data_IF_351189745508
#
_entry.id   IF_351189745508
#
_cell.length_a   1.000
_cell.length_b   1.000
_cell.length_c   1.000
_cell.angle_alpha   90.00
_cell.angle_beta   90.00
_cell.angle_gamma   90.00
#
_symmetry.space_group_name_H-M   'P 1'
#
loop_
_entity.id
_entity.type
_entity.pdbx_description
1 polymer ?
#
# COMPACT_ATOMS: atom_id res chain seq x y z
N UNK A 1 15.40 6.49 -8.26
CA UNK A 1 15.70 6.88 -9.80
C UNK A 1 14.38 6.86 -10.96
N UNK A 2 13.67 7.80 -11.41
CA UNK A 2 12.57 8.24 -11.81
C UNK A 2 12.30 7.99 -13.32
N UNK A 3 11.57 7.75 -13.92
CA UNK A 3 10.97 7.78 -15.33
C UNK A 3 11.69 8.88 -16.21
N UNK A 4 11.57 10.51 -15.20
CA UNK A 4 12.09 11.25 -15.87
C UNK A 4 13.61 11.46 -15.75
N UNK A 5 14.14 11.02 -15.24
CA UNK A 5 15.93 10.60 -15.65
C UNK A 5 15.91 9.64 -16.70
N UNK A 6 15.52 9.22 -17.52
CA UNK A 6 15.36 8.54 -18.22
C UNK A 6 15.43 8.74 -19.95
N UNK A 7 14.14 9.84 -19.97
CA UNK A 7 13.84 10.57 -20.87
C UNK A 7 14.59 12.40 -21.44
N UNK A 8 15.59 12.04 -20.23
CA UNK A 8 16.94 13.40 -20.27
C UNK A 8 18.17 12.62 -21.30
N UNK A 9 17.98 10.99 -21.46
CA UNK A 9 19.04 10.75 -22.67
C UNK A 9 19.87 9.55 -21.69
N UNK A 10 19.36 9.42 -20.02
CA UNK A 10 20.57 8.47 -19.25
C UNK A 10 19.84 7.23 -19.73
N UNK A 11 21.13 5.86 -19.66
CA UNK A 11 20.72 4.74 -19.93
C UNK A 11 20.87 4.22 -18.27
N UNK A 12 20.37 2.73 -18.34
CA UNK A 12 20.30 2.16 -16.98
C UNK A 12 20.55 0.55 -17.21
N UNK A 13 21.46 -0.05 -16.24
CA UNK A 13 21.42 -1.11 -16.04
C UNK A 13 20.47 -1.90 -16.05
N UNK A 14 19.95 -3.14 -16.29
CA UNK A 14 19.11 -4.16 -15.92
C UNK A 14 19.54 -5.42 -16.45
N UNK A 15 19.21 -6.27 -15.09
CA UNK A 15 19.32 -7.63 -15.34
C UNK A 15 18.09 -8.80 -16.36
N UNK A 16 18.23 -8.82 -17.09
CA UNK A 16 17.28 -9.38 -18.01
C UNK A 16 16.89 -11.11 -18.36
N UNK A 17 17.90 -11.28 -17.20
CA UNK A 17 17.55 -12.89 -17.08
C UNK A 17 16.85 -13.57 -16.23
N UNK A 18 15.91 -12.54 -15.39
CA UNK A 18 15.19 -12.74 -14.21
C UNK A 18 13.59 -13.01 -15.20
N UNK A 19 13.46 -12.33 -15.92
CA UNK A 19 12.03 -12.25 -16.83
C UNK A 19 11.31 -13.68 -16.97
N UNK A 20 10.63 -14.15 -16.65
CA UNK A 20 9.69 -15.28 -17.25
C UNK A 20 8.55 -14.60 -18.04
N UNK A 21 8.58 -14.13 -19.25
CA UNK A 21 7.81 -13.67 -19.93
C UNK A 21 6.19 -13.94 -19.71
N UNK A 22 5.77 -13.85 -19.03
CA UNK A 22 4.72 -14.23 -18.32
C UNK A 22 3.98 -12.52 -17.88
N UNK A 23 3.13 -11.84 -18.44
CA UNK A 23 2.10 -10.53 -18.27
C UNK A 23 1.62 -10.26 -16.68
N UNK A 24 2.06 -11.66 -15.85
CA UNK A 24 0.98 -11.85 -14.36
C UNK A 24 2.17 -11.64 -13.22
N UNK A 25 3.39 -11.44 -13.92
CA UNK A 25 4.48 -11.56 -12.51
C UNK A 25 5.59 -10.54 -12.63
N UNK A 26 5.27 -9.42 -12.78
CA UNK A 26 6.18 -8.26 -12.28
C UNK A 26 6.39 -8.08 -10.98
N UNK A 27 7.86 -8.83 -10.50
CA UNK A 27 8.06 -8.62 -9.20
C UNK A 27 9.23 -7.91 -8.76
N UNK A 28 9.74 -7.19 -10.13
CA UNK A 28 10.71 -5.72 -9.61
C UNK A 28 10.45 -5.03 -10.70
N UNK A 29 11.60 -3.96 -10.92
CA UNK A 29 11.79 -2.84 -11.65
C UNK A 29 12.35 -3.34 -13.16
N UNK A 30 13.23 -4.80 -13.00
CA UNK A 30 14.10 -4.96 -14.33
C UNK A 30 13.21 -5.76 -14.99
N UNK A 31 12.09 -6.67 -14.37
CA UNK A 31 11.00 -7.22 -14.83
C UNK A 31 10.03 -6.63 -16.24
N UNK A 32 9.97 -5.47 -15.44
CA UNK A 32 8.95 -4.30 -16.16
C UNK A 32 10.24 -3.76 -17.26
N UNK A 33 11.13 -3.39 -17.04
CA UNK A 33 11.66 -2.90 -18.16
C UNK A 33 12.14 -4.10 -19.35
N UNK A 34 12.47 -5.12 -19.16
CA UNK A 34 12.96 -6.30 -19.87
C UNK A 34 11.16 -6.59 -20.93
N UNK A 35 10.59 -6.48 -19.97
CA UNK A 35 9.00 -6.33 -20.93
C UNK A 35 8.93 -5.04 -21.60
N UNK A 36 8.87 -3.81 -21.43
CA UNK A 36 9.05 -2.41 -22.51
C UNK A 36 10.11 -3.25 -23.61
N UNK A 37 11.13 -3.84 -23.37
CA UNK A 37 12.09 -4.26 -24.38
C UNK A 37 11.49 -5.39 -25.54
N UNK A 38 10.66 -6.56 -24.78
CA UNK A 38 10.49 -6.95 -25.43
C UNK A 38 9.27 -6.80 -26.41
N UNK A 39 8.25 -5.54 -25.79
CA UNK A 39 7.64 -4.58 -26.39
C UNK A 39 8.00 -3.75 -27.69
N UNK A 40 9.46 -3.35 -27.58
CA UNK A 40 9.74 -2.66 -28.64
C UNK A 40 10.32 -0.56 -27.98
N UNK A 41 9.62 -1.09 -27.22
CA UNK A 41 9.85 0.74 -26.44
C UNK A 41 10.86 0.84 -25.86
N UNK A 42 11.75 -0.04 -25.71
CA UNK A 42 13.44 0.10 -25.35
C UNK A 42 13.99 -0.52 -26.12
N UNK A 43 15.25 0.23 -25.99
CA UNK A 43 16.40 -0.72 -26.66
C UNK A 43 17.46 -1.46 -25.65
N UNK A 44 18.03 -2.55 -25.81
CA UNK A 44 19.11 -2.96 -25.00
C UNK A 44 20.54 -3.37 -25.23
N UNK A 45 21.40 -2.85 -24.40
CA UNK A 45 22.97 -2.58 -25.11
C UNK A 45 23.22 -4.05 -24.04
N UNK A 46 23.81 -5.00 -24.78
CA UNK A 46 24.49 -6.56 -24.44
C UNK A 46 25.39 -6.31 -23.92
N UNK A 47 26.71 -5.73 -24.22
CA UNK A 47 27.61 -5.28 -23.41
C UNK A 47 27.46 -4.34 -22.43
N UNK A 48 27.15 -3.10 -22.50
CA UNK A 48 26.69 -2.57 -21.06
C UNK A 48 25.53 -2.87 -20.08
N UNK A 49 24.71 -3.57 -21.19
CA UNK A 49 23.98 -4.21 -19.96
C UNK A 49 22.73 -3.03 -19.61
N UNK A 50 22.79 -2.24 -20.59
CA UNK A 50 22.21 -0.66 -20.30
C UNK A 50 20.98 -0.93 -21.39
N UNK A 51 20.04 -0.41 -20.75
CA UNK A 51 18.64 -0.09 -21.60
C UNK A 51 18.54 1.37 -21.84
N UNK A 52 17.94 1.80 -22.82
CA UNK A 52 17.61 3.61 -23.45
C UNK A 52 16.48 3.46 -23.97
N UNK A 53 16.02 4.64 -24.39
CA UNK A 53 14.78 5.25 -25.68
C UNK A 53 15.56 5.18 -26.60
N UNK A 54 15.18 3.97 -27.80
CA UNK A 54 15.78 3.58 -29.28
C UNK A 54 15.83 5.11 -30.00
N UNK A 55 14.79 5.80 -29.83
CA UNK A 55 14.54 7.02 -31.22
C UNK A 55 13.11 7.92 -29.87
N UNK A 56 13.61 9.07 -31.16
CA UNK A 56 12.84 10.33 -30.63
C UNK A 56 11.07 10.04 -30.47
N UNK A 57 10.69 9.24 -31.22
CA UNK A 57 9.41 8.98 -31.90
C UNK A 57 8.70 8.11 -30.23
N UNK A 58 9.16 7.17 -30.17
CA UNK A 58 9.18 6.57 -28.54
C UNK A 58 9.58 7.41 -27.43
N UNK A 59 10.67 7.95 -27.63
CA UNK A 59 10.93 9.12 -26.57
C UNK A 59 9.42 10.17 -26.97
N UNK A 60 8.81 10.80 -27.69
CA UNK A 60 7.73 11.52 -27.69
C UNK A 60 6.40 10.58 -27.11
N UNK A 61 5.86 9.49 -26.96
CA UNK A 61 4.92 8.61 -26.66
C UNK A 61 4.84 8.48 -24.90
N UNK A 62 5.99 8.05 -25.24
CA UNK A 62 6.78 7.82 -23.10
C UNK A 62 6.56 9.54 -22.46
N UNK A 63 7.16 10.29 -23.31
CA UNK A 63 6.71 11.95 -22.43
C UNK A 63 4.99 11.77 -22.54
N UNK A 64 4.13 11.41 -23.83
CA UNK A 64 2.56 11.86 -24.06
C UNK A 64 2.19 10.84 -22.60
N UNK A 65 2.97 9.67 -22.36
CA UNK A 65 2.08 8.98 -21.36
C UNK A 65 2.30 9.20 -19.86
N UNK A 66 3.40 9.80 -20.19
CA UNK A 66 3.60 10.38 -18.36
C UNK A 66 3.24 11.63 -18.02
N UNK A 67 2.51 12.59 -19.38
CA UNK A 67 1.91 13.75 -18.74
C UNK A 67 0.79 13.28 -18.86
N UNK A 68 0.18 12.28 -19.48
CA UNK A 68 -0.93 11.58 -19.02
C UNK A 68 -1.89 11.76 -17.03
N UNK A 69 -2.93 12.74 -17.23
CA UNK A 69 -3.55 12.73 -15.77
C UNK A 69 -3.36 11.53 -14.89
N UNK A 70 -3.45 10.53 -15.38
CA UNK A 70 -3.68 9.27 -14.78
C UNK A 70 -2.61 8.78 -14.14
N UNK A 71 -1.17 9.41 -15.07
CA UNK A 71 0.04 9.04 -14.11
C UNK A 71 0.52 10.13 -12.82
N UNK A 72 0.45 10.59 -13.04
CA UNK A 72 0.54 11.50 -11.78
C UNK A 72 -0.58 11.36 -10.77
N UNK A 73 -1.76 10.92 -11.73
CA UNK A 73 -3.30 10.36 -10.20
C UNK A 73 -2.18 9.45 -9.29
N UNK A 74 -2.07 8.13 -9.99
CA UNK A 74 -1.38 6.78 -9.15
C UNK A 74 -0.16 7.20 -9.25
N UNK A 75 1.04 8.02 -9.04
CA UNK A 75 2.01 8.75 -8.10
C UNK A 75 1.92 9.75 -7.44
N UNK A 76 0.88 10.57 -7.17
CA UNK A 76 0.24 10.89 -5.94
C UNK A 76 -0.68 9.60 -5.01
N UNK A 77 -1.10 8.95 -5.68
CA UNK A 77 -1.45 8.03 -5.00
C UNK A 77 -1.07 7.33 -3.82
N UNK A 78 -0.28 6.99 -4.62
CA UNK A 78 1.66 6.24 -3.89
C UNK A 78 1.98 7.15 -2.74
N UNK A 79 2.01 8.54 -2.92
CA UNK A 79 2.58 9.56 -2.03
C UNK A 79 1.32 9.05 -0.97
N UNK A 80 -0.11 9.18 -0.95
CA UNK A 80 -0.99 9.15 0.19
C UNK A 80 -0.74 8.23 0.42
N UNK A 81 -0.72 7.48 0.42
CA UNK A 81 -0.53 5.49 0.74
C UNK A 81 0.19 5.33 1.94
N UNK A 82 1.77 5.97 1.00
CA UNK A 82 2.45 5.89 1.56
C UNK A 82 2.89 7.00 2.94
N UNK A 83 2.05 8.32 3.11
CA UNK A 83 2.16 9.02 3.98
C UNK A 83 0.88 8.53 5.21
N UNK A 84 0.25 7.50 4.70
CA UNK A 84 -0.64 7.09 5.44
C UNK A 84 -0.50 5.57 6.47
N UNK A 85 0.55 5.03 5.65
CA UNK A 85 1.66 4.21 6.23
C UNK A 85 1.87 4.52 8.06
N UNK A 86 3.03 6.00 7.55
CA UNK A 86 4.02 6.77 8.14
C UNK A 86 3.26 6.89 9.15
N UNK A 87 2.42 7.68 8.98
CA UNK A 87 1.08 8.31 10.01
C UNK A 87 0.69 7.62 11.47
N UNK A 88 0.24 6.05 10.71
CA UNK A 88 0.21 5.35 11.12
C UNK A 88 1.34 4.36 12.28
N UNK A 89 2.27 4.25 11.84
CA UNK A 89 3.60 3.58 12.81
C UNK A 89 4.06 4.71 13.29
N UNK A 90 3.81 6.07 13.20
CA UNK A 90 4.12 7.30 14.26
C UNK A 90 2.92 7.66 14.98
N UNK A 91 1.96 6.92 15.16
CA UNK A 91 0.46 6.39 15.72
C UNK A 91 -0.24 7.68 15.76
N UNK A 92 0.20 8.92 14.49
CA UNK A 92 -1.03 9.95 14.10
C UNK A 92 -2.09 9.38 14.14
N UNK A 93 -3.35 9.18 14.62
CA UNK A 93 -4.57 8.82 14.18
C UNK A 93 -5.40 10.39 13.65
N UNK A 94 -5.06 11.04 13.82
CA UNK A 94 -5.36 12.53 12.88
C UNK A 94 -5.06 12.34 11.89
N UNK A 95 -3.92 12.11 11.44
CA UNK A 95 -3.41 12.04 10.05
C UNK A 95 -3.95 10.66 9.47
N UNK A 96 -3.80 10.16 10.23
CA UNK A 96 -4.33 8.62 10.05
C UNK A 96 -5.86 8.58 9.20
N UNK A 97 -7.16 9.45 9.88
CA UNK A 97 -8.13 9.34 9.80
C UNK A 97 -8.54 10.96 8.55
N UNK A 98 -7.46 11.68 8.27
CA UNK A 98 -7.27 12.43 7.39
C UNK A 98 -6.97 12.20 5.77
N UNK A 99 -6.01 11.12 6.28
CA UNK A 99 -5.36 10.34 4.88
C UNK A 99 -6.50 9.37 4.42
N UNK A 100 -7.06 8.84 5.66
CA UNK A 100 -8.32 8.14 4.60
C UNK A 100 -9.10 8.58 3.88
N UNK A 101 -9.52 9.90 4.48
CA UNK A 101 -11.02 11.29 4.04
C UNK A 101 -10.10 11.42 2.65
N UNK A 102 -9.12 11.19 2.52
CA UNK A 102 -8.72 12.00 1.09
C UNK A 102 -8.36 10.92 -0.11
N UNK A 103 -8.19 9.69 0.42
CA UNK A 103 -7.85 8.64 -0.77
C UNK A 103 -9.72 8.21 -0.49
N UNK A 104 -10.59 8.16 0.07
CA UNK A 104 -12.29 7.99 0.04
C UNK A 104 -12.62 9.48 -0.62
N UNK A 105 -12.41 10.47 -0.56
CA UNK A 105 -13.20 11.40 -1.06
C UNK A 105 -12.22 11.57 -2.92
N UNK A 106 -11.33 11.44 -2.99
CA UNK A 106 -10.67 11.75 -4.19
C UNK A 106 -10.40 10.10 -4.90
N UNK A 107 -11.13 9.06 -4.63
CA UNK A 107 -11.13 7.92 -5.50
C UNK A 107 -12.37 7.10 -5.51
N UNK A 108 -13.32 7.97 -4.66
CA UNK A 108 -14.72 7.34 -4.50
C UNK A 108 -15.80 7.31 -5.36
N UNK A 109 -15.48 7.49 -6.47
CA UNK A 109 -16.75 8.48 -7.72
C UNK A 109 -17.22 6.87 -8.06
N UNK A 110 -16.33 5.94 -7.51
CA UNK A 110 -16.92 4.48 -7.96
C UNK A 110 -16.94 3.79 -6.53
N UNK A 111 -16.86 3.60 -5.56
CA UNK A 111 -16.88 3.36 -4.08
C UNK A 111 -18.18 3.89 -2.88
N UNK A 112 -19.26 3.98 -2.96
CA UNK A 112 -19.93 4.53 -2.49
C UNK A 112 -19.80 3.88 -0.82
N UNK A 113 -19.75 4.33 -0.01
CA UNK A 113 -19.48 3.84 2.10
C UNK A 113 -21.44 3.75 2.04
N UNK A 114 -21.92 2.21 1.75
CA UNK A 114 -23.12 1.78 2.34
C UNK A 114 -22.82 1.10 3.77
N UNK A 115 -21.76 0.53 4.33
CA UNK A 115 -21.72 0.19 5.34
C UNK A 115 -19.85 -0.37 5.25
N UNK A 116 -19.50 -1.49 6.56
CA UNK A 116 -18.56 -1.54 6.99
C UNK A 116 -17.09 -2.33 5.67
N UNK A 117 -18.00 -3.15 4.79
CA UNK A 117 -17.54 -3.55 3.76
C UNK A 117 -17.00 -2.39 3.31
N UNK A 118 -17.79 -1.59 2.45
CA UNK A 118 -17.12 -0.48 1.55
C UNK A 118 -15.97 0.34 1.97
N UNK A 119 -16.43 0.46 3.33
CA UNK A 119 -15.01 0.99 4.23
C UNK A 119 -13.51 0.36 4.20
N UNK A 120 -13.84 -1.00 4.41
CA UNK A 120 -12.90 -2.27 3.90
C UNK A 120 -12.09 -2.02 2.80
N UNK A 121 -12.95 -2.15 2.30
CA UNK A 121 -12.49 -2.10 0.14
C UNK A 121 -11.43 -0.66 0.51
N UNK A 122 -11.73 0.50 1.28
CA UNK A 122 -11.03 1.84 0.42
C UNK A 122 -10.33 1.79 1.47
N UNK A 123 -9.75 0.85 2.59
CA UNK A 123 -8.98 0.79 3.16
C UNK A 123 -8.10 -0.57 2.64
N UNK A 124 -8.23 -1.09 2.00
CA UNK A 124 -7.45 -2.21 1.26
C UNK A 124 -6.86 -1.00 0.11
N UNK A 125 -7.26 -0.48 -0.39
CA UNK A 125 -6.52 0.66 -1.26
C UNK A 125 -5.28 1.67 -0.63
N UNK A 126 -6.05 1.86 0.87
CA UNK A 126 -5.53 3.17 1.18
C UNK A 126 -3.98 2.38 2.00
N UNK A 127 -3.68 1.22 2.25
CA UNK A 127 -2.86 1.01 2.47
C UNK A 127 -2.15 0.16 1.38
N UNK A 128 -2.23 0.83 0.39
CA UNK A 128 -1.53 -0.27 -0.98
C UNK A 128 0.32 -0.02 -0.71
N UNK A 129 1.14 0.86 -0.25
CA UNK A 129 2.18 1.07 0.05
C UNK A 129 2.58 0.10 1.19
N UNK A 130 1.65 -0.66 1.70
CA UNK A 130 2.31 -1.43 2.67
C UNK A 130 2.63 -2.69 1.94
N UNK A 131 2.56 -2.88 1.03
CA UNK A 131 3.09 -4.37 0.25
C UNK A 131 4.42 -3.93 -0.05
N UNK A 132 4.87 -3.14 0.59
CA UNK A 132 6.28 -3.13 0.45
C UNK A 132 7.08 -3.33 1.21
N UNK A 133 6.47 -3.23 2.46
CA UNK A 133 7.13 -3.69 3.93
C UNK A 133 6.95 -4.93 4.55
N UNK A 134 5.41 -5.05 4.10
CA UNK A 134 4.30 -6.12 4.92
C UNK A 134 4.03 -7.40 3.64
N UNK A 135 3.84 -8.53 4.24
CA UNK A 135 3.07 -9.64 3.19
C UNK A 135 1.25 -8.99 3.17
N UNK A 136 1.13 -9.47 1.94
CA UNK A 136 -0.85 -9.28 1.74
C UNK A 136 -1.23 -9.45 3.56
N UNK A 137 -2.39 -8.30 3.32
CA UNK A 137 -2.79 -8.58 4.68
C UNK A 137 -3.71 -9.85 4.28
N UNK A 138 -4.08 -10.04 5.90
CA UNK A 138 -4.90 -11.52 6.62
C UNK A 138 -6.21 -10.33 6.47
N UNK A 139 -7.32 -10.75 5.66
CA UNK A 139 -8.85 -10.37 5.88
C UNK A 139 -8.92 -11.21 7.12
N UNK A 140 -10.27 -11.23 7.68
CA UNK A 140 -10.90 -11.68 8.74
C UNK A 140 -9.94 -12.85 9.22
N UNK A 141 -8.65 -12.63 10.35
CA UNK A 141 -7.87 -13.49 10.85
C UNK A 141 -9.20 -14.05 12.24
N UNK A 142 -9.36 -15.45 11.77
CA UNK A 142 -9.76 -15.98 12.73
C UNK A 142 -8.62 -15.81 13.96
N UNK A 143 -9.55 -15.30 15.33
CA UNK A 143 -9.03 -15.31 16.65
C UNK A 143 -9.99 -16.25 17.77
N UNK A 144 -9.91 -17.11 19.17
CA UNK A 144 -10.48 -17.48 19.35
C UNK A 144 -11.82 -17.10 20.11
N UNK A 145 -12.41 -15.61 19.68
CA UNK A 145 -13.69 -14.89 19.89
C UNK A 145 -13.73 -13.92 18.91
N UNK A 146 -13.12 -14.07 17.45
CA UNK A 146 -14.07 -13.51 16.74
C UNK A 146 -12.62 -13.16 15.56
N UNK A 147 -12.71 -12.31 14.63
CA UNK A 147 -11.40 -11.81 13.45
C UNK A 147 -11.98 -10.69 13.14
N UNK A 148 -10.58 -10.62 13.37
CA UNK A 148 -9.51 -8.88 13.08
C UNK A 148 -10.14 -9.20 11.59
N UNK A 149 -10.51 -7.75 11.37
CA UNK A 149 -10.97 -7.22 10.05
C UNK A 149 -9.09 -7.20 8.93
N UNK A 150 -8.04 -6.98 9.51
CA UNK A 150 -7.44 -6.89 8.72
C UNK A 150 -6.04 -7.33 10.21
N UNK A 151 -5.04 -7.57 9.55
CA UNK A 151 -3.73 -8.09 9.80
C UNK A 151 -2.19 -8.16 9.12
N UNK A 152 -1.53 -6.64 9.24
CA UNK A 152 -0.39 -6.38 8.42
C UNK A 152 0.68 -7.31 9.49
N UNK A 153 1.93 -8.32 8.60
CA UNK A 153 2.96 -9.19 9.38
C UNK A 153 3.69 -8.23 8.42
N UNK A 154 4.77 -7.61 8.79
CA UNK A 154 5.75 -7.24 7.72
C UNK A 154 7.19 -8.71 7.70
N UNK A 155 7.29 -8.43 6.45
CA UNK A 155 8.45 -9.27 6.06
C UNK A 155 9.78 -9.26 6.85
N UNK A 156 10.21 -10.74 6.92
CA UNK A 156 11.69 -10.49 7.67
C UNK A 156 12.21 -9.48 7.93
N UNK A 157 12.98 -8.77 6.45
CA UNK A 157 13.57 -8.30 6.58
C UNK A 157 13.34 -6.76 7.10
N UNK A 158 12.32 -6.43 7.20
CA UNK A 158 11.61 -5.27 7.70
C UNK A 158 11.07 -5.29 9.47
N UNK A 159 11.31 -6.42 10.43
CA UNK A 159 10.43 -6.83 11.38
C UNK A 159 11.34 -6.12 12.45
N UNK A 160 12.36 -5.59 11.95
CA UNK A 160 12.87 -4.85 13.37
C UNK A 160 12.48 -3.29 13.42
N UNK A 161 12.19 -3.07 12.34
CA UNK A 161 11.62 -1.01 11.61
C UNK A 161 10.12 -1.28 12.10
N UNK A 162 9.26 -2.24 11.45
CA UNK A 162 8.35 -2.21 11.32
C UNK A 162 7.33 -2.80 12.12
N UNK A 163 6.69 -2.75 13.14
CA UNK A 163 5.40 -3.50 13.58
C UNK A 163 4.92 -4.46 13.10
N UNK A 164 3.92 -5.28 13.66
CA UNK A 164 2.44 -5.85 13.18
C UNK A 164 1.65 -4.52 13.64
N UNK A 165 0.80 -4.94 12.05
CA UNK A 165 -0.39 -4.57 12.70
C UNK A 165 -1.92 -4.88 12.68
N UNK A 166 -2.48 -4.61 13.72
CA UNK A 166 -3.94 -5.40 14.17
C UNK A 166 -4.84 -4.16 13.42
N UNK A 167 -5.79 -4.42 12.50
CA UNK A 167 -7.04 -3.03 12.12
C UNK A 167 -8.15 -3.52 12.74
N UNK A 168 -8.56 -3.16 13.63
CA UNK A 168 -10.18 -3.04 13.30
C UNK A 168 -11.55 -1.88 12.48
N UNK A 169 -12.54 -2.35 12.25
CA UNK A 169 -12.93 -1.27 11.60
C UNK A 169 -14.64 -1.20 12.06
N UNK A 170 -14.66 0.20 12.50
CA UNK A 170 -16.57 0.36 12.65
C UNK A 170 -17.22 1.03 12.38
N UNK A 171 -18.54 1.55 12.29
CA UNK A 171 -19.36 1.87 10.98
C UNK A 171 -20.25 2.28 12.11
N UNK A 172 -20.40 3.67 11.90
CA UNK A 172 -21.62 4.33 13.19
C UNK A 172 -21.09 4.14 14.63
N UNK A 173 -19.67 3.85 14.80
CA UNK A 173 -19.23 3.62 16.32
C UNK A 173 -18.43 4.90 16.92
N UNK A 174 -17.41 4.31 17.26
CA UNK A 174 -16.10 5.52 17.79
C UNK A 174 -14.84 4.19 17.38
N UNK A 175 -13.74 4.71 17.19
CA UNK A 175 -12.47 4.28 16.54
C UNK A 175 -12.33 3.49 18.10
N UNK A 176 -12.40 3.93 19.36
CA UNK A 176 -12.24 3.92 20.75
C UNK A 176 -12.79 2.02 20.78
N UNK A 177 -14.23 2.26 20.35
CA UNK A 177 -14.92 1.12 20.60
C UNK A 177 -14.21 -0.02 19.39
N UNK A 178 -13.43 0.34 18.12
CA UNK A 178 -12.65 -0.65 17.38
C UNK A 178 -11.91 -0.97 18.33
N UNK A 179 -11.14 -0.07 18.76
CA UNK A 179 -9.66 -0.28 19.57
C UNK A 179 -9.97 -1.58 21.10
N UNK A 180 -11.05 -1.20 21.26
CA UNK A 180 -11.45 -1.85 22.50
C UNK A 180 -12.07 -3.05 22.21
N UNK A 181 -12.50 -3.32 21.26
CA UNK A 181 -12.88 -4.96 20.71
C UNK A 181 -11.42 -5.65 20.41
N UNK A 182 -10.34 -5.07 19.65
CA UNK A 182 -9.30 -5.74 19.68
C UNK A 182 -8.39 -6.27 20.65
N UNK A 183 -8.58 -5.60 21.86
CA UNK A 183 -8.36 -6.07 23.39
C UNK A 183 -9.07 -7.26 23.92
N UNK A 184 -10.14 -6.95 23.49
CA UNK A 184 -11.79 -7.86 24.60
C UNK A 184 -11.45 -9.46 23.87
N UNK A 185 -11.29 -9.04 22.63
CA UNK A 185 -11.16 -10.33 21.46
C UNK A 185 -9.72 -10.99 21.80
N UNK A 186 -8.80 -10.32 22.53
CA UNK A 186 -7.59 -10.86 22.42
C UNK A 186 -6.72 -11.43 21.04
N UNK A 187 -7.37 -10.18 20.36
CA UNK A 187 -6.29 -10.34 18.90
C UNK A 187 -4.69 -10.99 18.79
N UNK A 188 -4.21 -9.70 19.13
CA UNK A 188 -2.62 -10.41 19.55
C UNK A 188 -2.15 -12.02 20.23
N UNK A 189 -3.15 -12.21 20.44
CA UNK A 189 -2.79 -13.95 20.94
C UNK A 189 -2.56 -14.43 19.75
N UNK A 190 -3.64 -14.20 18.70
CA UNK A 190 -3.45 -15.52 17.42
C UNK A 190 -2.09 -14.95 16.91
N UNK A 191 -1.67 -14.04 17.16
CA UNK A 191 -0.14 -13.78 16.88
C UNK A 191 1.19 -14.04 17.45
N UNK A 192 0.68 -14.83 18.72
CA UNK A 192 1.81 -15.65 19.55
C UNK A 192 3.46 -16.06 18.69
N UNK A 193 2.91 -16.18 18.32
CA UNK A 193 4.48 -17.14 16.93
C UNK A 193 5.00 -15.74 16.56
N UNK A 194 4.36 -14.82 16.91
CA UNK A 194 5.02 -13.08 16.08
C UNK A 194 5.53 -12.43 17.14
N UNK A 195 6.85 -12.43 16.99
CA UNK A 195 8.13 -12.09 18.48
C UNK A 195 8.27 -10.39 18.31
N UNK A 196 7.42 -9.84 17.09
CA UNK A 196 7.67 -8.39 16.98
C UNK A 196 6.95 -7.39 17.54
N UNK A 197 7.29 -6.45 17.21
CA UNK A 197 5.90 -5.36 18.10
C UNK A 197 4.56 -5.29 17.02
N UNK A 198 3.55 -4.89 17.81
CA UNK A 198 2.06 -4.85 17.67
C UNK A 198 1.59 -3.91 17.57
N UNK A 199 1.23 -2.94 16.50
CA UNK A 199 0.18 -1.92 16.77
C UNK A 199 -1.13 -2.19 16.46
N UNK A 200 -2.24 -1.70 17.57
CA UNK A 200 -3.47 -1.97 17.37
C UNK A 200 -4.18 -0.77 16.99
N UNK A 201 -5.00 -0.68 15.51
CA UNK A 201 -5.33 0.12 15.09
C UNK A 201 -7.03 0.39 15.12
N UNK A 202 -7.57 0.98 15.91
CA UNK A 202 -9.23 1.33 15.73
C UNK A 202 -9.54 2.32 14.47
N UNK A 203 -10.40 1.92 13.53
CA UNK A 203 -10.79 2.83 12.88
C UNK A 203 -12.47 2.95 12.75
N UNK A 204 -13.16 4.44 12.82
CA UNK A 204 -14.63 4.48 12.37
C UNK A 204 -14.40 5.54 11.31
N UNK A 205 -16.03 5.03 10.87
CA UNK A 205 -16.77 6.31 9.57
C UNK A 205 -17.59 6.41 10.47
N UNK A 206 -18.09 7.47 10.41
CA UNK A 206 -19.73 8.27 11.06
C UNK A 206 -20.23 9.08 9.61
N UNK A 207 -21.38 8.29 9.28
CA UNK A 207 -21.94 8.08 8.15
C UNK A 207 -22.84 9.71 8.28
N UNK A 208 -23.24 10.32 9.63
CA UNK A 208 -23.79 11.44 10.10
C UNK A 208 -22.80 12.60 9.55
N UNK A 209 -21.79 12.61 10.58
CA UNK A 209 -20.67 13.84 10.34
C UNK A 209 -20.01 13.81 8.87
N UNK A 210 -19.64 12.39 8.28
CA UNK A 210 -19.42 12.12 7.36
C UNK A 210 -17.52 12.11 7.43
N UNK A 211 -17.03 11.54 8.82
CA UNK A 211 -15.57 11.97 9.34
C UNK A 211 -15.20 10.69 9.46
N UNK A 212 -14.13 10.65 9.34
CA UNK A 212 -12.78 9.19 9.93
C UNK A 212 -12.44 9.49 11.20
N UNK A 213 -12.39 8.59 12.13
CA UNK A 213 -11.68 8.95 13.48
C UNK A 213 -10.33 7.52 13.69
N UNK A 214 -9.42 8.05 14.05
CA UNK A 214 -8.60 6.87 14.12
C UNK A 214 -7.93 6.88 15.71
N UNK A 215 -8.06 5.72 16.33
CA UNK A 215 -7.14 5.29 17.38
C UNK A 215 -6.23 4.66 17.46
N UNK A 216 -4.82 4.91 17.61
CA UNK A 216 -3.50 3.69 17.69
C UNK A 216 -2.76 3.73 19.34
N UNK A 217 -2.49 2.35 19.51
CA UNK A 217 -1.94 2.07 20.50
C UNK A 217 -0.80 0.67 20.26
N UNK A 218 0.00 1.00 21.09
CA UNK A 218 1.15 -0.39 21.20
C UNK A 218 0.38 -1.54 21.63
N UNK A 219 0.58 -2.35 21.74
CA UNK A 219 0.01 -3.75 21.94
C UNK A 219 1.10 -3.96 23.53
N UNK A 220 0.52 -4.05 24.90
CA UNK A 220 1.35 -4.16 26.14
C UNK A 220 1.84 -5.94 26.11
N UNK A 221 2.63 -6.26 25.53
CA UNK A 221 2.81 -7.16 26.30
C UNK A 221 2.60 -7.67 27.58
N UNK A 222 1.71 -8.66 28.19
CA UNK A 222 1.66 -8.62 29.44
C UNK A 222 2.84 -9.87 29.90
#
# INVERSE_FOLDING_TARGET
MCIRDRLSGASVEVDVTSFQNDTVSFANRDDVLTYLIHLGYLAYDQDSRHVFIPNEEIRHELNHAVKRTRWNEMVTFQKESSALLDATLEKDGMEVAKGIEKIHTGYSSTIMYHDENSLSSVLTIAYLSSMQYYFKPIRELPTGRGFADFVYIPKPEYKADYPALVVELKWNKTADTALQQIKDRKYPQSLEPYTGNILLVGINYDKKTKEHSCVIENDKKQ
#
